data_IF_033829886940
#
_entry.id   IF_033829886940
#
_cell.length_a   1.000
_cell.length_b   1.000
_cell.length_c   1.000
_cell.angle_alpha   90.00
_cell.angle_beta   90.00
_cell.angle_gamma   90.00
#
_symmetry.space_group_name_H-M   'P 1'
#
loop_
_entity.id
_entity.type
_entity.pdbx_description
1 polymer ?
#
# COMPACT_ATOMS: atom_id res chain seq x y z
N UNK A 1 25.38 20.59 -19.88
CA UNK A 1 25.23 19.80 -19.96
C UNK A 1 24.71 19.05 -18.66
N UNK A 2 23.39 18.68 -18.82
CA UNK A 2 22.27 18.12 -17.40
C UNK A 2 22.35 16.94 -17.66
N UNK A 3 22.97 16.74 -16.35
CA UNK A 3 23.02 15.29 -15.80
C UNK A 3 21.74 14.51 -15.38
N UNK A 4 21.28 13.34 -16.52
CA UNK A 4 20.39 12.33 -16.42
C UNK A 4 20.36 12.53 -15.03
N UNK A 5 18.65 12.15 -14.45
CA UNK A 5 18.46 11.60 -13.03
C UNK A 5 19.16 9.97 -13.16
N UNK A 6 19.71 9.65 -12.01
CA UNK A 6 20.41 7.95 -12.06
C UNK A 6 19.03 7.21 -12.02
N UNK A 7 17.63 7.27 -11.82
CA UNK A 7 16.68 6.79 -11.03
C UNK A 7 15.79 7.40 -11.91
N UNK A 8 14.69 6.46 -12.17
CA UNK A 8 13.44 6.84 -12.99
C UNK A 8 12.51 7.66 -11.89
N UNK A 9 11.78 8.45 -11.87
CA UNK A 9 10.76 9.17 -11.47
C UNK A 9 9.92 8.35 -11.07
N UNK A 10 9.37 7.61 -9.48
CA UNK A 10 8.44 6.96 -9.17
C UNK A 10 6.98 7.58 -9.00
N UNK A 11 7.57 8.52 -8.85
CA UNK A 11 5.57 9.64 -8.93
C UNK A 11 5.19 9.63 -9.77
N UNK A 12 6.12 10.68 -10.95
CA UNK A 12 5.29 10.66 -12.32
C UNK A 12 5.49 9.61 -13.30
N UNK A 13 3.83 9.14 -13.54
CA UNK A 13 4.03 8.44 -14.71
C UNK A 13 3.29 8.37 -16.17
N UNK A 14 3.48 7.99 -16.90
CA UNK A 14 2.18 8.16 -18.25
C UNK A 14 1.05 7.19 -17.97
N UNK A 15 0.11 7.20 -18.00
CA UNK A 15 -0.74 6.31 -18.56
C UNK A 15 -2.15 6.54 -19.48
N UNK A 16 -3.26 5.90 -19.94
CA UNK A 16 -3.80 5.92 -21.02
C UNK A 16 -4.93 6.03 -20.06
N UNK A 17 -5.88 7.12 -20.40
CA UNK A 17 -7.07 7.15 -20.16
C UNK A 17 -7.72 6.93 -21.54
N UNK A 18 -9.42 6.65 -21.35
CA UNK A 18 -10.29 6.57 -22.37
C UNK A 18 -11.11 8.02 -22.01
N UNK A 19 -11.29 8.67 -22.64
CA UNK A 19 -11.49 10.08 -22.78
C UNK A 19 -13.34 10.24 -22.83
N UNK A 20 -14.13 9.29 -23.05
CA UNK A 20 -15.71 9.13 -22.79
C UNK A 20 -15.85 9.03 -21.48
N UNK A 21 -15.31 7.69 -21.07
CA UNK A 21 -15.13 7.53 -19.77
C UNK A 21 -14.60 8.18 -18.23
N UNK A 22 -13.61 8.37 -18.84
CA UNK A 22 -12.25 9.24 -17.78
C UNK A 22 -11.97 8.00 -17.08
N UNK A 23 -12.17 6.72 -17.47
CA UNK A 23 -11.01 5.69 -16.58
C UNK A 23 -9.89 5.50 -17.33
N UNK A 24 -9.24 4.95 -16.68
CA UNK A 24 -7.61 4.06 -16.86
C UNK A 24 -8.17 3.19 -17.74
N UNK A 25 -7.29 3.18 -19.03
CA UNK A 25 -7.80 2.02 -20.03
C UNK A 25 -5.98 1.82 -19.89
N UNK A 26 -5.58 0.25 -20.64
CA UNK A 26 -4.30 -0.38 -21.27
C UNK A 26 -4.49 -0.16 -22.54
N UNK A 27 -5.69 0.01 -23.24
CA UNK A 27 -5.68 0.14 -24.68
C UNK A 27 -5.08 1.47 -25.12
N UNK A 28 -4.37 1.50 -26.45
CA UNK A 28 -3.69 2.22 -27.10
C UNK A 28 -3.61 2.19 -28.41
N UNK A 29 -3.68 3.84 -29.00
CA UNK A 29 -3.27 3.90 -30.35
C UNK A 29 -4.71 4.12 -31.01
N UNK A 30 -6.19 4.02 -30.01
CA UNK A 30 -7.85 4.10 -30.16
C UNK A 30 -7.68 6.02 -30.46
N UNK A 31 -8.37 6.51 -31.13
CA UNK A 31 -8.79 7.80 -30.97
C UNK A 31 -9.30 8.52 -29.63
N UNK A 32 -9.92 7.58 -28.76
CA UNK A 32 -10.38 8.17 -27.58
C UNK A 32 -9.36 7.70 -26.36
N UNK A 33 -8.64 7.43 -26.75
CA UNK A 33 -7.53 7.18 -25.69
C UNK A 33 -6.41 8.40 -25.51
N UNK A 34 -5.73 8.83 -24.36
CA UNK A 34 -4.78 9.90 -24.41
C UNK A 34 -4.03 9.80 -23.21
N UNK A 35 -2.73 9.76 -23.83
CA UNK A 35 -1.62 9.42 -23.00
C UNK A 35 -1.61 10.92 -21.63
N UNK A 36 -1.82 10.51 -20.37
CA UNK A 36 -1.47 11.60 -19.82
C UNK A 36 -0.19 11.44 -18.71
N UNK A 37 0.21 12.35 -17.83
CA UNK A 37 1.08 12.18 -16.74
C UNK A 37 0.31 11.94 -15.14
N UNK A 38 0.38 11.20 -14.68
CA UNK A 38 0.01 11.59 -13.47
C UNK A 38 0.67 11.30 -12.26
N UNK A 39 0.38 11.61 -10.95
CA UNK A 39 1.34 11.39 -9.84
C UNK A 39 0.58 10.32 -8.87
N UNK A 40 1.66 9.51 -8.49
CA UNK A 40 1.28 7.81 -7.90
C UNK A 40 1.90 7.87 -6.43
N UNK A 41 1.22 9.06 -5.53
CA UNK A 41 1.96 8.84 -4.50
C UNK A 41 1.90 7.99 -3.48
N UNK A 42 2.11 7.57 -2.58
CA UNK A 42 2.46 6.51 -1.55
C UNK A 42 1.08 7.44 -0.62
N UNK A 43 0.12 6.37 -0.02
CA UNK A 43 -0.71 6.83 0.77
C UNK A 43 -0.62 7.41 1.76
N UNK A 44 0.58 7.58 2.53
CA UNK A 44 0.86 8.01 3.35
C UNK A 44 1.09 10.16 3.15
N UNK A 45 1.71 9.89 2.40
CA UNK A 45 1.94 11.02 1.74
C UNK A 45 0.31 11.67 1.43
N UNK A 46 -0.21 10.68 0.25
CA UNK A 46 -1.36 11.35 0.00
C UNK A 46 -2.62 12.36 1.29
N UNK A 47 -2.29 11.45 2.25
CA UNK A 47 -3.04 12.00 3.83
C UNK A 47 -2.55 13.09 4.25
N UNK A 48 -1.70 13.37 3.88
CA UNK A 48 -0.71 15.09 4.21
C UNK A 48 -1.04 15.98 3.60
N UNK A 49 -0.98 15.36 2.01
CA UNK A 49 -1.47 16.09 1.07
C UNK A 49 -2.87 16.61 0.97
N UNK A 50 -3.77 15.68 1.41
CA UNK A 50 -5.03 16.10 1.88
C UNK A 50 -5.21 17.02 2.85
N UNK A 51 -5.03 16.62 4.11
CA UNK A 51 -4.42 17.19 5.36
C UNK A 51 -4.33 19.13 5.06
N UNK A 52 -3.05 18.99 4.23
CA UNK A 52 -2.50 20.33 3.82
C UNK A 52 -3.60 20.95 2.90
N UNK A 53 -4.62 20.50 2.51
CA UNK A 53 -5.41 21.00 1.46
C UNK A 53 -4.43 21.24 -0.46
N UNK A 54 -3.41 21.09 -0.56
CA UNK A 54 -2.69 20.50 -1.42
C UNK A 54 -2.94 19.41 -2.82
N UNK A 55 -4.14 20.08 -3.88
CA UNK A 55 -4.24 19.33 -4.88
C UNK A 55 -3.30 18.66 -5.37
N UNK A 56 -3.65 17.15 -5.86
CA UNK A 56 -2.85 16.47 -6.64
C UNK A 56 -3.53 15.58 -7.47
N UNK A 57 -2.83 15.43 -8.95
CA UNK A 57 -3.18 15.10 -9.96
C UNK A 57 -2.81 13.26 -10.04
N UNK A 58 -3.72 12.70 -9.31
CA UNK A 58 -3.91 11.31 -8.54
C UNK A 58 -4.39 10.56 -9.92
N UNK A 59 -4.06 9.47 -10.09
CA UNK A 59 -4.41 8.95 -11.40
C UNK A 59 -5.76 8.34 -11.20
N UNK A 60 -6.77 8.19 -12.37
CA UNK A 60 -8.23 7.67 -12.52
C UNK A 60 -8.03 6.30 -12.47
N UNK A 61 -9.03 5.54 -11.55
CA UNK A 61 -9.42 4.30 -11.23
C UNK A 61 -9.59 3.81 -12.68
N UNK A 62 -9.30 2.20 -12.69
CA UNK A 62 -9.72 1.46 -13.79
C UNK A 62 -11.61 1.71 -14.01
N UNK A 63 -12.51 0.94 -14.93
CA UNK A 63 -13.37 0.74 -14.69
C UNK A 63 -14.07 -0.67 -14.11
N UNK A 64 -14.94 -0.58 -13.06
CA UNK A 64 -14.84 -1.40 -12.19
C UNK A 64 -15.16 -3.10 -12.75
N UNK A 65 -15.43 -3.38 -13.85
CA UNK A 65 -15.27 -4.26 -14.16
C UNK A 65 -13.87 -5.12 -14.35
N UNK A 66 -12.74 -4.14 -14.45
CA UNK A 66 -11.64 -4.81 -14.92
C UNK A 66 -10.55 -4.78 -13.41
N UNK A 67 -11.36 -3.85 -12.85
CA UNK A 67 -10.23 -3.94 -11.46
C UNK A 67 -10.36 -5.62 -10.56
N UNK A 68 -11.60 -5.83 -10.76
CA UNK A 68 -11.59 -7.33 -10.43
C UNK A 68 -10.87 -8.17 -11.18
N UNK A 69 -10.22 -7.77 -12.47
CA UNK A 69 -9.40 -9.06 -13.10
C UNK A 69 -7.68 -9.41 -12.47
N UNK A 70 -7.13 -8.64 -11.77
CA UNK A 70 -6.20 -8.76 -11.02
C UNK A 70 -4.85 -8.88 -12.02
N UNK A 71 -5.37 -8.73 -13.48
CA UNK A 71 -4.50 -9.05 -14.72
C UNK A 71 -3.40 -7.97 -14.77
N UNK A 72 -3.38 -6.34 -13.76
CA UNK A 72 -2.74 -5.39 -14.18
C UNK A 72 -1.67 -5.30 -12.71
N UNK A 73 -0.37 -5.65 -13.01
CA UNK A 73 0.55 -5.79 -11.75
C UNK A 73 1.30 -4.41 -12.00
N UNK A 74 0.94 -3.42 -12.53
CA UNK A 74 2.00 -2.06 -12.76
C UNK A 74 1.54 -1.37 -11.16
N UNK A 75 2.42 -1.20 -11.01
CA UNK A 75 2.54 0.21 -9.99
C UNK A 75 3.76 -0.40 -8.60
N UNK A 76 3.93 0.18 -7.66
CA UNK A 76 4.73 -0.99 -6.37
C UNK A 76 4.07 -1.64 -5.55
N UNK A 77 4.63 -2.34 -4.63
CA UNK A 77 4.11 -2.80 -4.01
C UNK A 77 3.87 -2.74 -2.29
N UNK A 78 3.00 -2.59 -1.44
CA UNK A 78 2.71 -2.13 -0.26
C UNK A 78 3.89 -2.04 0.66
N UNK A 79 4.47 -1.11 1.21
CA UNK A 79 5.18 -1.15 2.02
C UNK A 79 4.92 -1.70 3.80
N UNK A 80 5.45 -1.98 4.42
CA UNK A 80 4.68 -2.29 5.83
C UNK A 80 5.70 -1.02 6.46
N UNK A 81 4.70 -0.21 6.85
CA UNK A 81 5.36 1.09 8.34
C UNK A 81 5.32 0.70 9.82
N UNK A 82 4.36 -0.36 10.20
CA UNK A 82 4.06 -1.01 11.63
C UNK A 82 3.89 -2.52 11.47
N UNK A 83 4.65 -3.09 11.89
CA UNK A 83 5.44 -3.26 12.71
C UNK A 83 6.97 -2.74 12.26
N UNK A 84 7.75 -2.48 13.11
CA UNK A 84 9.45 -2.14 11.96
C UNK A 84 9.82 -3.37 11.94
N UNK A 85 10.86 -3.31 10.72
CA UNK A 85 11.60 -4.79 10.50
C UNK A 85 12.31 -5.11 11.55
N UNK A 86 12.53 -6.39 11.73
CA UNK A 86 13.83 -6.52 12.29
C UNK A 86 14.07 -6.26 13.87
N UNK A 87 12.96 -5.91 14.49
CA UNK A 87 12.29 -4.87 15.67
C UNK A 87 11.80 -6.39 16.73
N UNK A 88 12.30 -6.52 17.89
CA UNK A 88 11.53 -6.89 19.17
C UNK A 88 10.73 -6.35 19.99
N UNK A 89 9.70 -6.95 20.18
CA UNK A 89 8.55 -6.45 20.79
C UNK A 89 8.56 -7.19 22.28
N UNK A 90 8.63 -6.55 23.43
CA UNK A 90 8.50 -6.95 24.69
C UNK A 90 7.17 -6.61 25.61
N UNK A 91 6.02 -7.49 25.67
CA UNK A 91 5.33 -7.13 26.50
C UNK A 91 5.21 -7.45 27.96
N UNK A 92 4.52 -6.52 28.71
CA UNK A 92 4.90 -6.52 30.36
C UNK A 92 3.72 -6.91 30.63
N UNK A 93 3.87 -8.25 31.59
CA UNK A 93 2.86 -8.73 32.01
C UNK A 93 1.99 -8.10 32.85
N UNK A 94 2.16 -6.88 33.58
CA UNK A 94 1.70 -5.83 34.30
C UNK A 94 0.19 -5.34 33.83
N UNK A 95 0.65 -5.28 32.55
CA UNK A 95 -0.12 -4.17 31.53
C UNK A 95 -0.95 -5.53 30.30
N UNK A 96 -1.91 -5.93 30.28
CA UNK A 96 -2.26 -6.75 29.20
C UNK A 96 -2.86 -5.90 28.27
N UNK A 97 -3.44 -4.43 28.60
CA UNK A 97 -3.89 -3.31 27.52
C UNK A 97 -2.83 -2.74 26.47
N UNK A 98 -1.36 -3.32 27.01
CA UNK A 98 -0.44 -2.47 25.77
C UNK A 98 0.00 -3.84 25.06
N UNK A 99 -0.01 -5.28 25.22
CA UNK A 99 -0.08 -6.51 24.38
C UNK A 99 -0.49 -5.67 23.26
N UNK A 100 -0.13 -4.95 22.42
CA UNK A 100 -0.99 -4.87 21.03
C UNK A 100 0.01 -4.02 20.46
N UNK A 101 -0.25 -4.70 19.01
CA UNK A 101 1.04 -4.48 17.86
C UNK A 101 0.17 -3.57 16.65
N UNK A 102 0.65 -2.07 16.65
CA UNK A 102 -0.02 -1.97 15.57
C UNK A 102 -0.03 -2.07 14.34
N UNK A 103 -0.69 -2.41 13.35
CA UNK A 103 -0.39 -2.85 11.83
C UNK A 103 -0.56 -1.55 10.65
N UNK A 104 0.14 -1.64 10.42
CA UNK A 104 -0.12 -0.07 9.51
C UNK A 104 1.17 -0.37 8.01
N UNK A 105 0.54 -0.39 7.07
CA UNK A 105 1.48 -0.01 5.75
C UNK A 105 1.01 0.72 4.61
N UNK A 106 1.70 1.64 4.37
CA UNK A 106 1.75 2.50 2.91
C UNK A 106 1.47 1.63 1.43
N UNK A 107 0.55 2.30 0.31
CA UNK A 107 0.09 1.62 -0.79
C UNK A 107 0.80 1.91 -1.81
N UNK A 108 0.60 2.23 -3.06
CA UNK A 108 0.69 2.70 -4.37
C UNK A 108 -0.77 3.32 -4.41
N UNK A 109 -0.77 4.42 -5.15
CA UNK A 109 -2.13 5.64 -5.24
C UNK A 109 -3.45 4.56 -5.70
N UNK A 110 -3.01 3.53 -6.67
CA UNK A 110 -3.60 2.91 -7.21
C UNK A 110 -4.49 1.41 -6.17
N UNK A 111 -4.57 1.44 -4.90
CA UNK A 111 -4.27 0.62 -3.90
C UNK A 111 -5.36 0.90 -3.10
N UNK A 112 -6.89 0.40 -2.91
CA UNK A 112 -7.69 0.70 -2.17
C UNK A 112 -7.65 -0.51 -0.76
N UNK A 113 -7.37 -1.27 -1.21
CA UNK A 113 -7.33 -2.55 0.23
C UNK A 113 -6.36 -3.33 0.52
N UNK A 114 -5.90 -3.56 1.40
CA UNK A 114 -4.59 -3.94 2.17
C UNK A 114 -5.23 -5.37 2.96
N UNK A 115 -4.64 -6.67 2.66
CA UNK A 115 -4.85 -7.75 3.46
C UNK A 115 -3.66 -8.12 4.12
N UNK A 116 -3.69 -8.64 5.77
CA UNK A 116 -2.78 -8.44 6.29
C UNK A 116 -3.17 -10.11 7.02
N UNK A 117 -1.83 -11.11 6.57
CA UNK A 117 -1.38 -12.13 7.29
C UNK A 117 -0.64 -12.37 8.35
N UNK A 118 -0.61 -13.76 9.19
CA UNK A 118 0.62 -13.95 9.92
C UNK A 118 1.01 -15.80 9.61
N UNK A 119 1.67 -16.18 8.71
CA UNK A 119 1.99 -17.18 7.89
C UNK A 119 0.71 -17.28 6.87
N UNK A 120 0.03 -18.22 7.22
CA UNK A 120 -1.05 -18.83 6.42
C UNK A 120 -2.08 -18.50 6.95
N UNK A 121 -2.09 -17.76 8.07
CA UNK A 121 -3.58 -17.04 8.91
C UNK A 121 -3.76 -15.89 8.46
N UNK A 122 -5.33 -15.24 8.10
CA UNK A 122 -5.75 -14.20 8.10
C UNK A 122 -5.94 -13.40 9.38
N UNK A 123 -5.46 -12.04 9.65
CA UNK A 123 -5.69 -11.37 10.35
C UNK A 123 -6.44 -10.11 9.79
N UNK A 124 -6.74 -9.44 9.41
CA UNK A 124 -7.52 -8.29 9.07
C UNK A 124 -7.59 -7.66 7.23
N UNK A 125 -8.23 -7.04 7.13
CA UNK A 125 -8.31 -6.45 6.05
C UNK A 125 -8.02 -4.58 6.46
N UNK A 126 -7.65 -3.81 5.58
CA UNK A 126 -7.43 -2.39 6.27
C UNK A 126 -7.32 -1.74 4.83
N UNK A 127 -7.54 -0.23 5.06
CA UNK A 127 -7.26 0.70 3.92
C UNK A 127 -5.90 0.92 3.81
N UNK A 128 -5.09 1.37 2.68
CA UNK A 128 -4.14 1.97 3.03
C UNK A 128 -3.54 3.13 3.76
N UNK A 129 -2.34 3.08 5.08
CA UNK A 129 -2.45 4.24 5.80
C UNK A 129 -3.32 4.02 7.50
N UNK A 130 -4.36 2.90 7.02
CA UNK A 130 -5.43 2.67 8.50
C UNK A 130 -4.31 2.23 9.28
N UNK A 131 -4.77 2.48 10.69
CA UNK A 131 -3.91 1.29 11.36
C UNK A 131 -4.84 0.68 12.34
N UNK A 132 -4.37 -0.72 12.34
CA UNK A 132 -4.95 -2.01 13.04
C UNK A 132 -4.76 -2.58 14.34
N UNK A 133 -5.73 -2.88 15.33
CA UNK A 133 -4.65 -3.38 16.87
C UNK A 133 -4.13 -4.76 16.61
N UNK A 134 -3.59 -5.10 16.28
CA UNK A 134 -3.41 -6.41 16.40
C UNK A 134 -2.87 -7.21 17.99
N UNK A 135 -3.64 -8.59 18.88
CA UNK A 135 -3.09 -8.82 19.70
C UNK A 135 -2.24 -9.89 19.37
N UNK A 136 -0.93 -10.09 19.28
CA UNK A 136 -0.59 -11.55 19.25
C UNK A 136 -0.22 -12.57 20.84
N UNK A 137 0.26 -13.52 20.72
CA UNK A 137 0.65 -14.40 22.17
C UNK A 137 2.27 -14.12 21.66
N UNK A 138 2.86 -14.00 22.80
CA UNK A 138 4.54 -14.08 22.85
C UNK A 138 4.87 -15.58 21.93
N UNK A 139 5.50 -15.00 20.69
CA UNK A 139 6.18 -15.75 19.42
C UNK A 139 6.65 -15.06 18.78
N UNK A 140 7.70 -15.99 17.31
CA UNK A 140 8.04 -14.99 16.31
C UNK A 140 7.18 -15.32 15.34
N UNK A 141 6.37 -14.39 14.63
CA UNK A 141 5.42 -14.51 13.67
C UNK A 141 6.00 -13.89 12.38
N UNK A 142 5.70 -14.18 11.15
CA UNK A 142 6.33 -14.22 9.35
C UNK A 142 4.72 -12.97 9.18
N UNK A 143 4.71 -11.26 9.15
CA UNK A 143 4.05 -10.96 8.72
C UNK A 143 3.62 -10.81 7.57
N UNK A 144 2.64 -10.91 6.13
CA UNK A 144 2.56 -10.70 5.08
C UNK A 144 1.80 -9.27 4.55
N UNK A 145 1.86 -8.44 4.28
CA UNK A 145 0.67 -7.05 3.69
C UNK A 145 0.71 -7.39 2.29
N UNK A 146 -0.45 -8.08 1.66
CA UNK A 146 -0.85 -7.94 0.15
C UNK A 146 -2.15 -7.07 -0.25
N UNK A 147 -1.68 -6.83 -1.57
CA UNK A 147 -3.04 -6.26 -2.22
C UNK A 147 -3.73 -6.68 -2.76
N UNK A 148 -4.89 -6.31 -3.27
CA UNK A 148 -5.94 -7.11 -4.41
C UNK A 148 -5.04 -7.45 -5.96
N UNK A 149 -3.91 -6.49 -6.02
CA UNK A 149 -3.26 -7.12 -7.47
C UNK A 149 -2.26 -7.75 -6.97
N UNK A 150 -2.07 -8.38 -6.15
CA UNK A 150 -1.32 -9.63 -5.72
C UNK A 150 0.26 -8.86 -5.75
N UNK A 151 0.18 -7.97 -4.84
CA UNK A 151 2.02 -7.37 -4.95
C UNK A 151 1.84 -7.48 -3.08
N UNK A 152 3.30 -7.44 -2.51
CA UNK A 152 3.24 -7.55 -0.91
C UNK A 152 4.22 -7.29 -0.82
N UNK A 153 4.47 -6.76 0.53
CA UNK A 153 5.30 -6.76 1.46
C UNK A 153 5.41 -8.11 2.55
N UNK A 154 6.51 -8.33 3.04
CA UNK A 154 6.76 -9.21 4.62
C UNK A 154 7.91 -8.61 5.50
N UNK A 155 7.56 -8.80 7.06
CA UNK A 155 8.56 -8.65 7.73
C UNK A 155 8.25 -9.95 9.08
N UNK A 156 9.13 -10.16 9.52
CA UNK A 156 9.25 -10.96 10.57
C UNK A 156 9.68 -9.81 12.10
N UNK A 157 8.42 -10.23 13.22
CA UNK A 157 8.60 -10.02 14.47
C UNK A 157 8.79 -11.19 15.45
N UNK A 158 9.36 -10.53 16.30
CA UNK A 158 9.07 -11.00 17.24
C UNK A 158 9.12 -10.36 18.58
N UNK A 159 7.83 -11.44 19.11
CA UNK A 159 7.42 -11.01 20.48
C UNK A 159 7.82 -12.04 21.99
N UNK A 160 8.20 -10.79 23.01
CA UNK A 160 8.57 -11.59 23.75
C UNK A 160 7.61 -11.20 24.98
N UNK A 161 7.25 -11.89 25.82
CA UNK A 161 6.71 -11.07 27.44
C UNK A 161 7.94 -10.94 28.26
N UNK A 162 7.83 -10.08 29.17
CA UNK A 162 8.80 -9.36 29.93
C UNK A 162 7.67 -9.92 31.75
N UNK A 163 8.49 -10.13 32.20
CA UNK A 163 7.85 -10.79 33.81
C UNK A 163 7.88 -9.24 34.53
#
# INVERSE_FOLDING_TARGET
PGVSPIAKCRIHRKITIDTRSGYRTDETGKPYCKEVVREFWPSDLQALFAEAGLPRLLPPDYPPEQSKSGLYKSGYPPEIRSPLKHTEYVFRSSDPARSTIILSASADADTKELFWFSGASFICKSAPGEKYEWKPSPGIYELTVADGKGRSDSCTVKIRRAD
#
